data_IF_575466467960
#
_entry.id   IF_575466467960
#
_cell.length_a   1.000
_cell.length_b   1.000
_cell.length_c   1.000
_cell.angle_alpha   90.00
_cell.angle_beta   90.00
_cell.angle_gamma   90.00
#
_symmetry.space_group_name_H-M   'P 1'
#
loop_
_entity.id
_entity.type
_entity.pdbx_description
1 polymer ?
#
# COMPACT_ATOMS: atom_id res chain seq x y z
N UNK A 1 8.67 60.59 -7.50
CA UNK A 1 9.13 59.91 -7.44
C UNK A 1 8.77 59.19 -6.35
N UNK A 2 8.54 57.89 -6.30
CA UNK A 2 8.95 56.66 -5.43
C UNK A 2 8.03 56.76 -4.21
N UNK A 3 6.93 56.15 -3.49
CA UNK A 3 6.97 54.67 -3.38
C UNK A 3 5.25 53.77 -3.34
N UNK A 4 5.16 53.27 -4.17
CA UNK A 4 3.96 51.92 -4.13
C UNK A 4 4.46 51.38 -2.82
N UNK A 5 3.82 51.01 -2.09
CA UNK A 5 3.55 49.66 -1.01
C UNK A 5 2.35 49.62 -0.68
N UNK A 6 2.19 48.13 -1.67
CA UNK A 6 1.08 47.00 -1.44
C UNK A 6 1.03 46.32 -0.17
N UNK A 7 0.25 45.77 0.36
CA UNK A 7 0.78 44.66 1.54
C UNK A 7 0.54 43.38 0.85
N UNK A 8 1.72 42.90 0.68
CA UNK A 8 1.71 41.53 0.11
C UNK A 8 1.63 40.63 1.19
N UNK A 9 0.48 39.61 1.29
CA UNK A 9 0.65 38.21 0.69
C UNK A 9 1.90 37.39 1.78
N UNK A 10 1.62 36.53 2.37
CA UNK A 10 0.61 35.20 2.72
C UNK A 10 0.52 34.86 3.89
N UNK A 11 -0.70 34.71 4.33
CA UNK A 11 -0.75 33.40 5.39
C UNK A 11 -1.07 31.97 4.78
N UNK A 12 0.29 31.20 5.55
CA UNK A 12 0.69 30.08 4.42
C UNK A 12 -0.31 29.13 5.69
N UNK A 13 -1.51 28.61 5.04
CA UNK A 13 -2.53 27.81 5.59
C UNK A 13 -1.77 26.72 5.78
N UNK A 14 -0.66 26.17 6.39
CA UNK A 14 -0.25 24.51 6.37
C UNK A 14 -1.97 23.31 6.70
N UNK A 15 -2.31 23.40 5.50
CA UNK A 15 -3.29 22.14 5.76
C UNK A 15 -2.60 20.43 5.85
N UNK A 16 -2.44 20.77 7.07
CA UNK A 16 -2.00 18.77 7.34
C UNK A 16 -3.12 18.28 7.28
N UNK A 17 -3.03 17.51 5.81
CA UNK A 17 -4.03 16.34 5.00
C UNK A 17 -3.43 15.18 6.26
N UNK A 18 -3.71 14.88 7.38
CA UNK A 18 -3.62 13.65 7.95
C UNK A 18 -4.85 12.69 7.00
N UNK A 19 -4.31 12.12 6.22
CA UNK A 19 -4.80 11.30 5.14
C UNK A 19 -4.17 9.91 5.44
N UNK A 20 -4.41 9.30 6.90
CA UNK A 20 -4.10 8.08 7.51
C UNK A 20 -5.09 7.39 8.52
N UNK A 21 -5.92 7.26 7.57
CA UNK A 21 -7.01 6.07 8.28
C UNK A 21 -6.33 4.66 8.68
N UNK A 22 -5.52 4.45 9.93
CA UNK A 22 -4.98 3.58 10.11
C UNK A 22 -5.88 2.35 10.30
N UNK A 23 -6.41 1.57 10.05
CA UNK A 23 -6.71 0.42 9.87
C UNK A 23 -6.36 -0.56 10.54
N UNK A 24 -7.45 -0.95 11.66
CA UNK A 24 -6.34 -2.05 12.67
C UNK A 24 -6.52 -3.52 12.05
N UNK A 25 -5.17 -4.06 11.77
CA UNK A 25 -5.30 -5.51 11.01
C UNK A 25 -5.73 -6.19 11.59
N UNK A 26 -6.74 -6.48 10.27
CA UNK A 26 -7.98 -7.61 10.64
C UNK A 26 -7.18 -9.05 10.41
N UNK A 27 -6.83 -9.78 11.50
CA UNK A 27 -6.47 -11.08 11.41
C UNK A 27 -7.08 -12.42 10.63
N UNK A 28 -7.29 -13.14 9.74
CA UNK A 28 -8.00 -14.26 9.89
C UNK A 28 -7.98 -15.69 9.94
N UNK A 29 -8.62 -16.37 10.19
CA UNK A 29 -8.07 -18.04 11.31
C UNK A 29 -7.07 -18.48 10.31
N UNK A 30 -7.25 -18.43 8.98
CA UNK A 30 -6.12 -18.98 8.49
C UNK A 30 -4.59 -18.10 8.64
N UNK A 31 -4.00 -17.26 9.27
CA UNK A 31 -2.83 -16.44 9.83
C UNK A 31 -2.64 -15.55 8.79
N UNK A 32 -3.56 -15.04 8.26
CA UNK A 32 -3.77 -13.88 7.38
C UNK A 32 -3.54 -12.41 8.14
N UNK A 33 -2.38 -11.34 7.91
CA UNK A 33 -3.11 -9.93 8.50
C UNK A 33 -2.88 -9.41 7.25
N UNK A 34 -4.37 -8.43 7.22
CA UNK A 34 -4.23 -7.15 6.48
C UNK A 34 -3.16 -6.32 7.26
N UNK A 35 -2.43 -5.52 6.30
CA UNK A 35 -1.54 -4.65 6.84
C UNK A 35 -1.77 -3.33 6.24
N UNK A 36 -2.68 -3.04 4.94
CA UNK A 36 -3.08 -1.67 4.73
C UNK A 36 -3.77 -1.89 3.27
N UNK A 37 -4.46 -1.06 3.60
CA UNK A 37 -5.77 -0.93 2.35
C UNK A 37 -5.29 0.64 1.62
N UNK A 38 -5.21 0.62 0.11
CA UNK A 38 -4.98 1.62 -0.76
C UNK A 38 -5.89 1.68 -1.94
N UNK A 39 -5.82 3.12 -1.92
CA UNK A 39 -7.12 3.67 -3.36
C UNK A 39 -5.70 3.61 -4.48
N UNK A 40 -5.96 3.20 -5.70
CA UNK A 40 -4.95 3.52 -6.73
C UNK A 40 -5.70 4.66 -7.61
N UNK A 41 -4.73 5.62 -7.63
CA UNK A 41 -4.98 6.87 -8.97
C UNK A 41 -5.43 6.44 -10.52
N UNK A 42 -5.44 6.57 -11.12
CA UNK A 42 -5.64 6.83 -12.52
C UNK A 42 -4.46 6.88 -13.22
N UNK A 43 -3.28 7.03 -12.37
CA UNK A 43 -2.03 7.56 -12.68
C UNK A 43 -0.79 6.62 -11.74
N UNK A 44 0.09 6.21 -12.50
CA UNK A 44 1.32 5.55 -11.85
C UNK A 44 0.99 6.15 -10.93
N UNK A 45 1.26 5.57 -9.29
CA UNK A 45 2.04 5.84 -8.31
C UNK A 45 2.92 5.10 -7.51
N UNK A 46 3.85 5.64 -6.47
CA UNK A 46 4.49 4.29 -5.72
C UNK A 46 4.41 4.92 -4.49
N UNK A 47 4.27 4.11 -3.67
CA UNK A 47 3.26 4.32 -2.33
C UNK A 47 4.28 3.11 -0.98
N UNK A 48 4.50 4.01 -0.07
CA UNK A 48 5.48 3.19 0.63
C UNK A 48 4.48 2.89 2.19
N UNK A 49 4.10 1.41 2.24
CA UNK A 49 3.32 1.64 3.79
C UNK A 49 4.49 0.93 4.53
N UNK A 50 4.77 1.56 5.97
CA UNK A 50 5.65 1.36 6.86
C UNK A 50 4.75 0.47 7.57
N UNK A 51 5.52 -0.63 8.43
CA UNK A 51 4.74 -1.29 9.01
C UNK A 51 5.33 -1.61 10.66
N UNK A 52 4.27 -0.42 11.24
CA UNK A 52 4.39 0.14 12.86
C UNK A 52 4.93 -1.05 13.77
N UNK A 53 5.85 -0.56 14.30
CA UNK A 53 6.27 -1.39 15.52
C UNK A 53 5.42 -2.59 16.30
N UNK A 54 4.38 -1.52 16.34
CA UNK A 54 3.23 -2.84 17.44
C UNK A 54 2.59 -4.13 16.90
N UNK A 55 2.96 -3.67 15.17
CA UNK A 55 2.41 -5.09 14.68
C UNK A 55 3.48 -6.00 14.06
N UNK A 56 4.65 -5.41 14.64
CA UNK A 56 5.93 -6.13 13.78
C UNK A 56 6.53 -6.79 15.03
N UNK A 57 5.76 -7.57 16.20
CA UNK A 57 5.84 -8.78 16.88
C UNK A 57 6.10 -10.13 16.16
N UNK A 58 5.42 -9.98 14.75
CA UNK A 58 5.08 -11.35 13.72
C UNK A 58 6.20 -11.23 13.15
N UNK A 59 6.13 -12.45 12.53
CA UNK A 59 7.28 -12.86 11.09
C UNK A 59 6.30 -13.27 10.49
N UNK A 60 6.77 -13.04 9.05
CA UNK A 60 5.98 -13.31 7.66
C UNK A 60 6.35 -13.60 6.84
N UNK A 61 5.56 -15.13 6.43
CA UNK A 61 6.63 -16.11 5.45
C UNK A 61 5.97 -15.62 4.22
N UNK A 62 4.79 -15.18 4.39
CA UNK A 62 4.56 -14.61 2.68
C UNK A 62 3.58 -13.37 2.84
N UNK A 63 3.47 -13.01 1.26
CA UNK A 63 2.68 -11.81 1.17
C UNK A 63 1.34 -11.53 -0.01
N UNK A 64 0.53 -11.34 -0.20
CA UNK A 64 -0.57 -11.40 -1.53
C UNK A 64 -0.82 -10.11 -1.42
N UNK A 65 -1.57 -9.17 -2.62
CA UNK A 65 -2.39 -8.49 -2.81
C UNK A 65 -3.81 -9.14 -3.13
N UNK A 66 -4.84 -7.95 -3.08
CA UNK A 66 -6.16 -8.67 -3.24
C UNK A 66 -6.47 -7.21 -3.70
N UNK A 67 -7.17 -7.36 -4.97
CA UNK A 67 -7.94 -5.91 -5.68
C UNK A 67 -9.66 -6.15 -5.18
N UNK A 68 -9.96 -5.20 -4.01
CA UNK A 68 -11.31 -5.17 -4.01
C UNK A 68 -12.83 -4.60 -4.11
N UNK A 69 -12.00 -3.49 -5.27
CA UNK A 69 -12.80 -2.74 -6.51
C UNK A 69 -11.83 -2.46 -7.09
N UNK A 70 -12.88 -2.03 -8.49
CA UNK A 70 -11.51 -1.71 -9.92
C UNK A 70 -10.97 -2.61 -10.21
N UNK A 71 -9.94 -2.01 -11.19
CA UNK A 71 -8.88 -2.63 -11.57
C UNK A 71 -7.50 -2.23 -11.60
N UNK A 72 -6.49 -3.21 -11.40
CA UNK A 72 -5.56 -2.08 -10.47
C UNK A 72 -4.19 -3.15 -11.85
N UNK A 73 -2.95 -2.08 -12.30
CA UNK A 73 -2.28 -3.04 -12.76
C UNK A 73 -0.83 -2.50 -11.71
N UNK A 74 -0.57 -3.69 -11.57
CA UNK A 74 1.13 -3.91 -10.19
C UNK A 74 2.46 -3.86 -10.98
N UNK A 75 3.45 -2.85 -10.94
CA UNK A 75 3.96 -2.47 -11.61
C UNK A 75 5.70 -3.35 -10.70
N UNK A 76 5.48 -2.70 -10.14
CA UNK A 76 6.39 -3.53 -8.66
C UNK A 76 6.37 -3.62 -7.32
N UNK A 77 6.50 -4.35 -6.68
CA UNK A 77 6.62 -4.92 -4.84
C UNK A 77 8.02 -4.87 -4.68
N UNK A 78 8.08 -4.05 -3.53
CA UNK A 78 9.26 -4.55 -2.83
C UNK A 78 9.15 -4.26 -1.50
N UNK A 79 9.72 -5.27 -0.82
CA UNK A 79 9.79 -5.37 0.70
C UNK A 79 11.19 -5.12 1.41
N UNK A 80 11.25 -4.17 2.32
CA UNK A 80 12.75 -3.65 2.83
C UNK A 80 12.29 -4.12 4.56
N UNK A 81 13.35 -5.13 5.10
CA UNK A 81 13.12 -5.84 6.31
C UNK A 81 13.89 -4.47 7.23
N UNK A 82 13.62 -4.82 8.71
CA UNK A 82 14.29 -4.52 9.14
C UNK A 82 15.84 -4.13 9.53
N UNK A 83 16.55 -5.22 8.91
CA UNK A 83 17.77 -5.22 9.00
C UNK A 83 18.70 -5.02 7.52
N UNK A 84 17.63 -4.23 6.68
CA UNK A 84 18.67 -3.92 5.70
C UNK A 84 18.01 -4.45 4.16
N UNK A 85 18.12 -5.22 4.48
CA UNK A 85 17.49 -6.39 3.30
C UNK A 85 16.53 -5.94 2.43
N UNK A 86 16.26 -6.21 1.16
CA UNK A 86 15.74 -5.78 0.23
C UNK A 86 15.47 -6.89 -0.32
N UNK A 87 13.70 -7.43 -0.55
CA UNK A 87 13.31 -8.35 -1.11
C UNK A 87 12.27 -8.22 -2.69
N UNK A 88 12.61 -8.10 -4.16
CA UNK A 88 12.01 -7.53 -4.87
C UNK A 88 10.41 -8.73 -5.09
N UNK A 89 9.44 -8.64 -5.23
CA UNK A 89 8.51 -9.99 -5.53
C UNK A 89 7.87 -9.45 -6.91
N UNK A 90 7.95 -10.95 -7.56
CA UNK A 90 7.36 -10.85 -8.74
C UNK A 90 6.13 -10.93 -8.89
N UNK A 91 5.54 -9.92 -9.38
CA UNK A 91 4.04 -9.18 -9.76
C UNK A 91 3.55 -10.30 -10.87
N UNK A 92 1.77 -10.02 -10.91
CA UNK A 92 1.01 -11.11 -11.88
C UNK A 92 0.75 -9.68 -12.95
N UNK A 93 1.17 -8.69 -12.69
CA UNK A 93 0.70 -7.37 -13.86
C UNK A 93 -0.86 -7.08 -13.57
N UNK A 94 -1.78 -8.07 -13.56
CA UNK A 94 -3.02 -7.07 -13.49
C UNK A 94 -3.89 -7.68 -12.18
N UNK A 95 -4.34 -6.97 -11.18
CA UNK A 95 -5.66 -7.46 -10.73
C UNK A 95 -7.08 -7.21 -11.27
N UNK A 96 -8.08 -7.68 -11.06
CA UNK A 96 -8.85 -6.90 -10.87
C UNK A 96 -9.97 -7.19 -10.20
N UNK A 97 -11.40 -6.80 -9.84
CA UNK A 97 -12.22 -6.62 -8.22
C UNK A 97 -12.49 -8.17 -8.28
N UNK A 98 -12.19 -8.68 -6.82
CA UNK A 98 -11.84 -9.67 -6.27
C UNK A 98 -11.10 -10.77 -6.26
N UNK A 99 -10.26 -10.24 -7.59
CA UNK A 99 -8.65 -11.06 -7.47
C UNK A 99 -7.63 -11.01 -6.29
N UNK A 100 -7.10 -11.89 -6.21
CA UNK A 100 -5.63 -12.00 -5.65
C UNK A 100 -4.71 -12.27 -6.96
N UNK A 101 -3.31 -11.74 -5.75
CA UNK A 101 -1.68 -12.53 -6.21
C UNK A 101 -2.07 -13.79 -5.90
N UNK A 102 -1.30 -14.76 -6.52
CA UNK A 102 -0.44 -15.84 -5.94
C UNK A 102 0.46 -15.34 -4.23
N UNK A 103 0.50 -16.24 -3.39
CA UNK A 103 1.20 -15.86 -2.44
C UNK A 103 2.19 -15.66 -2.58
N UNK A 104 3.34 -14.88 -2.17
CA UNK A 104 4.70 -14.46 -2.49
C UNK A 104 5.33 -14.89 -1.15
N UNK A 105 6.27 -15.80 -1.69
CA UNK A 105 7.35 -16.31 -0.48
C UNK A 105 8.28 -14.74 0.13
N UNK A 106 8.23 -14.66 1.24
CA UNK A 106 9.07 -14.14 1.46
C UNK A 106 10.58 -14.52 2.06
N UNK A 107 11.46 -13.99 1.51
CA UNK A 107 12.77 -14.57 1.74
C UNK A 107 13.10 -14.61 3.66
N UNK A 108 13.30 -13.39 4.02
CA UNK A 108 13.81 -13.26 5.37
C UNK A 108 12.85 -13.23 6.37
N UNK A 109 11.82 -14.57 6.93
CA UNK A 109 10.40 -14.70 7.24
C UNK A 109 10.82 -14.90 8.71
N UNK A 110 11.91 -14.58 8.99
CA UNK A 110 12.91 -14.51 10.83
C UNK A 110 13.09 -13.38 10.46
N UNK A 111 12.54 -11.99 9.81
CA UNK A 111 13.02 -10.53 9.96
C UNK A 111 11.73 -9.96 10.12
N UNK A 112 11.82 -9.10 10.75
CA UNK A 112 11.14 -7.95 10.73
C UNK A 112 10.41 -6.85 9.37
N UNK A 113 9.41 -7.18 8.92
CA UNK A 113 9.75 -6.21 7.98
C UNK A 113 9.55 -4.47 8.08
N UNK A 114 10.17 -3.83 7.62
CA UNK A 114 9.98 -2.48 8.15
C UNK A 114 9.18 -1.45 7.18
N UNK A 115 8.84 -2.30 5.73
CA UNK A 115 8.01 -1.69 5.01
C UNK A 115 7.88 -2.07 3.87
N UNK A 116 6.84 -2.29 2.84
CA UNK A 116 6.14 -2.33 1.60
C UNK A 116 6.12 -0.91 0.63
N UNK A 117 7.04 -1.19 -0.54
CA UNK A 117 7.04 0.09 -1.43
C UNK A 117 6.11 -1.21 -2.73
N UNK A 118 5.17 -0.27 -3.14
CA UNK A 118 4.33 -0.79 -4.19
C UNK A 118 4.11 0.21 -5.36
N UNK A 119 4.57 -0.11 -6.63
CA UNK A 119 4.19 0.76 -7.80
C UNK A 119 3.16 0.00 -8.87
N UNK A 120 1.96 1.20 -9.04
CA UNK A 120 0.84 0.56 -9.13
C UNK A 120 -0.05 1.63 -9.93
N UNK A 121 -1.45 1.50 -11.02
CA UNK A 121 -2.13 1.89 -11.08
C UNK A 121 -3.78 1.54 -11.33
N UNK A 122 -4.69 2.26 -10.80
CA UNK A 122 -5.73 2.02 -11.51
C UNK A 122 -6.05 2.13 -12.92
N UNK A 123 -6.27 1.25 -13.59
CA UNK A 123 -6.82 1.32 -14.97
C UNK A 123 -8.03 1.34 -15.21
N UNK A 124 -8.77 2.13 -15.78
CA UNK A 124 -10.01 3.65 -16.20
C UNK A 124 -9.26 5.15 -16.26
N UNK A 125 -10.24 6.00 -16.14
CA UNK A 125 -9.79 7.25 -16.35
C UNK A 125 -10.81 8.08 -15.05
N UNK A 126 -10.19 9.30 -15.16
CA UNK A 126 -10.75 9.91 -14.16
C UNK A 126 -12.06 10.45 -14.64
N UNK A 127 -12.57 11.24 -16.02
CA UNK A 127 -13.91 11.45 -16.70
C UNK A 127 -15.02 10.32 -16.53
N UNK A 128 -14.45 8.99 -16.88
CA UNK A 128 -15.57 7.84 -16.58
C UNK A 128 -15.68 7.86 -15.36
N UNK A 129 -14.63 8.47 -13.88
CA UNK A 129 -14.83 8.04 -12.58
C UNK A 129 -16.05 8.68 -12.29
N UNK A 130 -15.55 10.28 -12.67
CA UNK A 130 -16.78 11.43 -12.05
C UNK A 130 -18.11 10.84 -12.64
N UNK A 131 -18.05 10.36 -13.80
CA UNK A 131 -19.63 9.88 -14.23
C UNK A 131 -20.19 8.43 -13.75
N UNK A 132 -19.79 7.87 -12.63
CA UNK A 132 -19.85 6.99 -12.30
C UNK A 132 -19.59 5.52 -12.95
N UNK A 133 -19.10 5.57 -14.38
CA UNK A 133 -18.26 4.54 -15.42
C UNK A 133 -17.35 3.58 -14.80
N UNK A 134 -16.19 4.39 -14.48
CA UNK A 134 -15.38 3.48 -13.87
C UNK A 134 -15.15 3.82 -12.58
N UNK A 135 -14.78 2.83 -11.56
CA UNK A 135 -14.39 2.75 -9.97
C UNK A 135 -12.37 3.09 -9.69
N UNK A 136 -11.92 3.61 -9.17
CA UNK A 136 -10.58 3.61 -8.88
C UNK A 136 -10.70 2.32 -8.37
N UNK A 137 -9.53 1.67 -8.35
CA UNK A 137 -8.77 0.49 -7.94
C UNK A 137 -8.54 0.46 -6.29
N UNK A 138 -9.38 -0.30 -5.37
CA UNK A 138 -9.16 -0.41 -4.01
C UNK A 138 -8.35 -1.55 -3.58
N UNK A 139 -6.71 -1.54 -3.55
CA UNK A 139 -6.35 -2.86 -2.99
C UNK A 139 -5.57 -3.31 -1.45
N UNK A 140 -5.74 -4.50 -0.81
CA UNK A 140 -5.53 -4.81 0.35
C UNK A 140 -4.11 -5.21 0.15
N UNK A 141 -4.11 -5.33 1.32
CA UNK A 141 -2.12 -5.75 0.97
C UNK A 141 -1.95 -6.68 2.36
N UNK A 142 -1.63 -7.78 2.51
CA UNK A 142 -1.53 -9.15 3.42
C UNK A 142 -0.73 -9.46 3.30
N UNK A 143 -0.16 -10.08 5.03
CA UNK A 143 0.87 -11.03 5.24
C UNK A 143 0.47 -12.30 6.01
N UNK A 144 1.28 -13.14 5.36
CA UNK A 144 0.87 -14.26 6.51
C UNK A 144 1.83 -14.48 7.69
N UNK A 145 1.40 -14.94 8.93
CA UNK A 145 2.18 -14.95 9.65
C UNK A 145 3.09 -16.11 9.36
N UNK A 146 4.47 -16.41 10.15
CA UNK A 146 4.55 -18.00 10.12
C UNK A 146 3.71 -18.55 11.08
N UNK A 147 3.55 -20.52 10.76
CA UNK A 147 3.64 -21.13 12.27
C UNK A 147 4.52 -20.48 12.94
N UNK A 148 4.26 -20.55 14.42
CA UNK A 148 5.36 -20.63 15.50
C UNK A 148 6.32 -22.18 15.24
N UNK A 149 7.18 -22.21 14.93
CA UNK A 149 7.88 -23.20 15.20
C UNK A 149 8.04 -23.23 16.54
N UNK A 150 7.28 -23.93 17.18
CA UNK A 150 7.73 -24.16 18.73
C UNK A 150 8.69 -24.84 18.81
N UNK A 151 9.63 -24.60 19.04
CA UNK A 151 11.20 -25.38 19.33
C UNK A 151 10.97 -25.25 21.34
#
# INVERSE_FOLDING_TARGET
MRKFLYPFLTGLMLLITLSGCNSTPKETDNGWVKLATKTANFQTDTDTVTIHSFFNSNHYGSLKLTCTQGSVQIDAIQVNYADGHVQKLSTLGLLTKNSSTRAMTLDRAQNKIKSIQLTYNSLGNATLNLAGITKKAKLEIWAKKTADTNN
#
